data_IF_823998312229
#
_entry.id   IF_823998312229
#
_cell.length_a   1.000
_cell.length_b   1.000
_cell.length_c   1.000
_cell.angle_alpha   90.00
_cell.angle_beta   90.00
_cell.angle_gamma   90.00
#
_symmetry.space_group_name_H-M   'P 1'
#
loop_
_entity.id
_entity.type
_entity.pdbx_description
1 polymer ?
#
# COMPACT_ATOMS: atom_id res chain seq x y z
N UNK A 1 -8.57 -20.72 7.15
CA UNK A 1 -9.76 -19.46 7.41
C UNK A 1 -8.89 -18.19 6.33
N UNK A 2 -9.85 -18.05 5.23
CA UNK A 2 -9.24 -16.73 4.45
C UNK A 2 -9.42 -15.41 5.23
N UNK A 3 -8.54 -14.45 5.85
CA UNK A 3 -8.70 -13.51 6.38
C UNK A 3 -9.82 -12.51 5.38
N UNK A 4 -11.11 -12.29 5.86
CA UNK A 4 -11.38 -10.98 5.30
C UNK A 4 -11.03 -9.86 5.14
N UNK A 5 -9.82 -9.38 4.22
CA UNK A 5 -8.76 -7.84 3.64
C UNK A 5 -9.70 -6.68 4.89
N UNK A 6 -9.73 -5.99 5.60
CA UNK A 6 -9.86 -5.26 5.63
C UNK A 6 -9.34 -3.89 5.14
N UNK A 7 -10.63 -3.37 4.09
CA UNK A 7 -10.29 -2.34 3.47
C UNK A 7 -10.56 -1.14 3.40
N UNK A 8 -9.74 0.03 3.84
CA UNK A 8 -10.16 1.42 3.76
C UNK A 8 -10.09 2.06 1.99
N UNK A 9 -11.34 2.57 1.99
CA UNK A 9 -11.25 3.18 0.16
C UNK A 9 -10.61 5.11 0.90
N UNK A 10 -9.94 5.63 0.11
CA UNK A 10 -9.81 6.94 0.03
C UNK A 10 -10.73 7.74 -0.23
N UNK A 11 -11.46 8.91 0.43
CA UNK A 11 -12.51 9.60 -0.05
C UNK A 11 -12.64 9.87 -1.29
N UNK A 12 -11.28 10.46 -1.69
CA UNK A 12 -11.22 11.65 -3.29
C UNK A 12 -10.34 10.85 -3.82
N UNK A 13 -9.74 9.59 -3.92
CA UNK A 13 -8.76 8.73 -5.15
C UNK A 13 -9.81 7.03 -4.88
N UNK A 14 -9.02 6.80 -5.93
CA UNK A 14 -9.33 5.03 -5.86
C UNK A 14 -8.16 4.84 -4.77
N UNK A 15 -7.59 5.13 -4.44
CA UNK A 15 -6.47 4.48 -3.64
C UNK A 15 -6.97 4.19 -2.13
N UNK A 16 -6.64 2.38 -1.92
CA UNK A 16 -7.53 1.56 -0.97
C UNK A 16 -6.41 1.21 0.11
N UNK A 17 -6.08 1.09 1.28
CA UNK A 17 -5.09 0.71 2.15
C UNK A 17 -6.13 -0.67 2.96
N UNK A 18 -5.51 -1.60 2.52
CA UNK A 18 -5.72 -3.02 2.69
C UNK A 18 -4.74 -3.41 3.83
N UNK A 19 -5.29 -4.39 4.70
CA UNK A 19 -4.82 -5.09 5.35
C UNK A 19 -4.40 -6.38 5.24
N UNK A 20 -2.70 -7.03 4.22
CA UNK A 20 -2.98 -7.94 3.90
C UNK A 20 -1.88 -9.37 4.71
N UNK A 21 -1.98 -9.97 4.20
CA UNK A 21 -1.03 -11.36 5.17
C UNK A 21 0.57 -10.98 4.33
N UNK A 22 1.64 -10.76 5.15
CA UNK A 22 2.68 -11.15 4.98
C UNK A 22 3.51 -12.57 4.66
N UNK A 23 4.64 -12.76 3.84
CA UNK A 23 5.04 -14.10 4.06
C UNK A 23 5.27 -14.48 5.64
N UNK A 24 5.07 -13.48 6.54
CA UNK A 24 5.89 -13.81 7.82
C UNK A 24 3.96 -14.15 8.62
N UNK A 25 4.16 -14.36 9.76
CA UNK A 25 2.72 -14.62 11.26
C UNK A 25 1.95 -13.18 10.87
N UNK A 26 2.93 -12.08 10.51
CA UNK A 26 1.83 -11.01 10.65
C UNK A 26 1.56 -10.18 9.40
N UNK A 27 0.33 -9.71 9.59
CA UNK A 27 -0.85 -9.11 8.84
C UNK A 27 0.18 -7.71 8.24
N UNK A 28 0.03 -6.86 7.72
CA UNK A 28 1.02 -5.81 7.09
C UNK A 28 -0.23 -5.07 6.56
N UNK A 29 0.16 -3.64 6.25
CA UNK A 29 -0.95 -2.42 5.66
C UNK A 29 -0.09 -2.59 3.81
N UNK A 30 -0.96 -2.63 2.93
CA UNK A 30 -0.87 -2.80 2.00
C UNK A 30 -1.88 -0.96 1.40
N UNK A 31 -1.00 -0.32 0.51
CA UNK A 31 -1.65 1.14 -0.63
C UNK A 31 -1.64 0.99 -1.84
N UNK A 32 -2.91 0.78 -2.25
CA UNK A 32 -2.83 0.23 -3.49
C UNK A 32 -3.35 1.30 -4.38
N UNK A 33 -3.32 1.47 -5.81
CA UNK A 33 -4.24 2.32 -6.59
C UNK A 33 -3.50 1.73 -7.85
N UNK A 34 -5.14 1.53 -8.68
CA UNK A 34 -5.12 0.85 -10.24
C UNK A 34 -3.86 -0.46 -10.64
N UNK A 35 -3.61 -1.39 -9.51
CA UNK A 35 -2.55 -1.76 -9.79
C UNK A 35 -1.42 -1.74 -9.03
N UNK A 36 -0.76 -0.42 -9.22
CA UNK A 36 0.35 -0.06 -8.14
C UNK A 36 0.10 -0.24 -6.71
N UNK A 37 1.20 -0.31 -6.46
CA UNK A 37 1.26 -0.14 -4.51
C UNK A 37 2.43 0.68 -4.46
N UNK A 38 2.01 1.39 -3.58
CA UNK A 38 3.03 2.65 -2.31
C UNK A 38 4.31 1.96 -1.93
N UNK A 39 5.16 2.83 -2.13
CA UNK A 39 5.93 2.30 -1.46
C UNK A 39 6.12 3.37 0.05
N UNK A 40 7.25 2.84 0.82
CA UNK A 40 6.84 3.66 2.39
C UNK A 40 8.15 5.01 1.96
N UNK A 41 8.50 4.70 0.62
CA UNK A 41 9.59 5.97 0.08
C UNK A 41 8.55 7.64 -0.66
N UNK A 42 7.06 7.17 -1.12
CA UNK A 42 6.11 7.69 -1.23
C UNK A 42 5.75 7.31 -3.11
N UNK A 43 6.73 6.26 -3.54
CA UNK A 43 6.81 6.32 -4.74
C UNK A 43 5.89 5.02 -5.36
N UNK A 44 4.92 4.97 -6.60
CA UNK A 44 3.72 4.02 -7.18
C UNK A 44 4.49 3.04 -7.66
N UNK A 45 4.80 2.20 -7.64
CA UNK A 45 5.08 0.68 -8.38
C UNK A 45 4.24 -0.22 -8.67
N UNK A 46 4.34 -0.61 -9.80
CA UNK A 46 3.45 -1.91 -10.13
C UNK A 46 3.11 -3.17 -9.26
N UNK A 47 2.46 -3.63 -8.48
CA UNK A 47 2.43 -5.05 -7.92
C UNK A 47 2.78 -5.93 -8.53
N UNK A 48 4.01 -7.14 -8.42
CA UNK A 48 4.19 -7.82 -8.81
C UNK A 48 2.48 -9.01 -8.49
N UNK A 49 2.84 -10.19 -9.35
CA UNK A 49 1.61 -11.33 -9.44
C UNK A 49 2.44 -11.61 -7.93
N UNK A 50 1.24 -12.71 -7.02
CA UNK A 50 1.86 -13.02 -5.65
C UNK A 50 2.99 -14.31 -5.30
N UNK A 51 2.77 -14.94 -6.77
CA UNK A 51 4.28 -15.70 -6.69
C UNK A 51 5.42 -15.05 -7.04
N UNK A 52 5.43 -13.90 -7.48
CA UNK A 52 6.44 -13.15 -8.16
C UNK A 52 7.21 -12.04 -7.44
N UNK A 53 6.25 -11.91 -5.97
CA UNK A 53 6.81 -10.55 -5.01
C UNK A 53 7.80 -11.22 -4.50
N UNK A 54 9.11 -10.24 -4.49
CA UNK A 54 10.50 -10.84 -3.67
C UNK A 54 9.94 -9.87 -1.92
N UNK A 55 10.96 -10.28 -1.19
CA UNK A 55 10.96 -9.79 0.27
C UNK A 55 10.80 -8.59 0.22
N UNK A 56 12.32 -7.63 -0.69
CA UNK A 56 12.07 -6.96 -0.51
C UNK A 56 11.09 -6.04 -1.29
N UNK A 57 10.36 -6.01 -2.23
CA UNK A 57 9.13 -5.42 -2.56
C UNK A 57 8.24 -5.20 -1.18
N UNK A 58 8.17 -6.39 -0.84
CA UNK A 58 7.14 -6.39 0.42
C UNK A 58 7.33 -5.72 1.86
N UNK A 59 8.97 -5.58 1.80
CA UNK A 59 9.36 -4.78 2.94
C UNK A 59 9.31 -3.46 2.28
N UNK A 60 9.28 -3.05 1.38
CA UNK A 60 9.82 -1.37 1.21
C UNK A 60 7.63 -1.09 0.55
N UNK A 61 6.67 -2.03 0.37
CA UNK A 61 5.49 -1.38 0.20
C UNK A 61 4.52 -2.28 0.96
N UNK A 62 5.25 -2.31 2.58
CA UNK A 62 4.06 -2.62 3.22
C UNK A 62 4.53 -1.65 4.36
N UNK A 63 3.28 -1.74 5.56
CA UNK A 63 3.39 -0.42 6.48
C UNK A 63 3.18 -1.55 7.98
N UNK A 64 3.62 -1.20 8.79
CA UNK A 64 3.05 -1.91 9.62
C UNK A 64 2.31 -0.84 10.85
N UNK A 65 1.55 -0.67 10.09
CA UNK A 65 0.37 0.73 11.12
C UNK A 65 -0.44 1.26 9.98
N UNK A 66 -1.73 1.88 10.27
CA UNK A 66 -2.67 2.35 8.92
C UNK A 66 -2.23 3.71 9.00
N UNK A 67 -2.01 4.30 10.46
CA UNK A 67 -1.66 5.52 10.53
C UNK A 67 -0.58 5.84 9.86
N UNK A 68 0.39 5.10 9.46
CA UNK A 68 1.78 5.35 8.21
C UNK A 68 1.68 5.17 7.06
N UNK A 69 0.54 4.09 6.92
CA UNK A 69 0.23 3.62 5.53
C UNK A 69 -1.13 5.21 5.07
N UNK A 70 -1.17 5.61 5.91
CA UNK A 70 -2.41 6.60 5.70
C UNK A 70 -1.92 7.99 5.18
N UNK A 71 -0.74 8.17 6.22
CA UNK A 71 0.47 9.32 6.13
C UNK A 71 1.08 9.17 4.58
N UNK A 72 1.19 8.04 4.33
CA UNK A 72 2.00 8.25 3.05
C UNK A 72 0.98 8.06 1.66
N UNK A 73 0.07 7.81 1.61
CA UNK A 73 -1.13 7.41 0.86
C UNK A 73 -1.34 9.96 1.00
N UNK A 74 -1.28 10.20 1.61
CA UNK A 74 -1.78 11.76 2.09
C UNK A 74 -0.89 12.57 1.21
N UNK A 75 0.95 12.05 1.60
CA UNK A 75 1.43 12.99 1.46
C UNK A 75 2.50 12.56 -0.07
N UNK A 76 1.46 11.19 -1.14
CA UNK A 76 2.34 10.96 -2.14
C UNK A 76 0.14 11.84 -3.20
N UNK A 77 -0.43 11.91 -2.52
CA UNK A 77 -1.83 12.93 -3.04
C UNK A 77 -1.28 14.06 -3.36
N UNK A 78 -0.44 14.78 -2.41
CA UNK A 78 -0.01 15.78 -2.04
C UNK A 78 1.09 16.80 -3.25
N UNK A 79 2.06 15.36 -3.13
CA UNK A 79 3.46 15.65 -4.56
C UNK A 79 2.58 15.81 -5.65
N UNK A 80 1.11 15.32 -6.07
CA UNK A 80 0.45 15.52 -7.75
C UNK A 80 0.22 16.99 -7.94
N UNK A 81 0.06 17.98 -6.68
CA UNK A 81 -0.51 19.03 -6.75
C UNK A 81 0.89 20.47 -6.97
N UNK A 82 1.90 19.64 -6.50
CA UNK A 82 3.18 20.89 -6.71
C UNK A 82 3.50 21.23 -7.94
N UNK A 83 3.22 20.52 -9.23
CA UNK A 83 3.14 20.95 -10.28
C UNK A 83 2.82 21.23 -10.87
N UNK A 84 1.48 22.57 -10.29
CA UNK A 84 0.50 22.70 -11.50
C UNK A 84 0.92 24.36 -11.29
#
# INVERSE_FOLDING_TARGET
MALKAIAWKHSESDARIELVKNAGPDCLYAVRLHGNCLSVNGEWSFEPSSSNRTEEFLRDHRFDSLDAAEKALNESLLSEYDEL
#
